data_IF_457169853705
#
_entry.id   IF_457169853705
#
_cell.length_a   1.000
_cell.length_b   1.000
_cell.length_c   1.000
_cell.angle_alpha   90.00
_cell.angle_beta   90.00
_cell.angle_gamma   90.00
#
_symmetry.space_group_name_H-M   'P 1'
#
loop_
_entity.id
_entity.type
_entity.pdbx_description
1 polymer ?
#
# COMPACT_ATOMS: atom_id res chain seq x y z
N UNK A 1 -14.00 6.54 -16.34
CA UNK A 1 -14.16 6.52 -15.27
C UNK A 1 -14.41 8.03 -14.30
N UNK A 2 -15.45 7.87 -13.05
CA UNK A 2 -15.94 9.02 -12.67
C UNK A 2 -14.26 9.35 -12.05
N UNK A 3 -14.12 10.76 -12.16
CA UNK A 3 -12.88 11.21 -11.47
C UNK A 3 -13.26 11.13 -10.02
N UNK A 4 -12.12 10.49 -8.88
CA UNK A 4 -12.09 10.41 -7.75
C UNK A 4 -10.62 11.10 -7.62
N UNK A 5 -10.46 11.59 -6.16
CA UNK A 5 -9.07 11.86 -5.02
C UNK A 5 -9.31 11.53 -3.85
N UNK A 6 -7.70 11.63 -3.69
CA UNK A 6 -7.28 11.20 -2.47
C UNK A 6 -7.30 12.66 -1.94
N UNK A 7 -7.66 12.34 -0.45
CA UNK A 7 -8.27 13.80 -0.25
C UNK A 7 -7.50 14.07 1.69
N UNK A 8 -7.31 12.72 1.76
CA UNK A 8 -6.90 12.74 3.23
C UNK A 8 -6.16 11.13 3.47
N UNK A 9 -4.77 11.18 4.24
CA UNK A 9 -4.09 10.07 4.45
C UNK A 9 -4.21 10.12 5.80
N UNK A 10 -3.38 8.97 6.65
CA UNK A 10 -2.95 8.55 7.87
C UNK A 10 -2.21 7.12 7.65
N UNK A 11 -1.45 7.32 8.54
CA UNK A 11 -0.02 5.87 8.76
C UNK A 11 0.28 5.95 10.10
N UNK A 12 0.27 5.25 10.18
CA UNK A 12 1.35 4.28 11.45
C UNK A 12 2.35 3.37 10.80
N UNK A 13 3.73 3.77 11.12
CA UNK A 13 4.51 3.01 10.44
C UNK A 13 5.86 3.02 11.91
N UNK A 14 6.86 2.01 11.39
CA UNK A 14 7.98 1.89 11.89
C UNK A 14 9.08 3.24 12.22
N UNK A 15 8.46 4.54 11.83
CA UNK A 15 9.36 5.78 11.34
C UNK A 15 8.12 6.74 11.81
N UNK A 16 7.23 6.73 11.89
CA UNK A 16 6.12 7.31 12.24
C UNK A 16 4.76 6.86 13.15
N UNK A 17 4.20 8.02 13.77
CA UNK A 17 2.88 7.46 14.05
C UNK A 17 1.55 8.15 13.35
N UNK A 18 1.63 8.82 12.43
CA UNK A 18 0.75 9.61 12.16
C UNK A 18 1.44 9.83 10.09
N UNK A 19 0.44 10.44 9.58
CA UNK A 19 0.91 10.75 8.51
C UNK A 19 2.20 11.27 7.85
N UNK A 20 2.05 12.66 8.59
CA UNK A 20 2.99 13.64 8.40
C UNK A 20 4.23 12.86 9.14
N UNK A 21 4.36 12.60 10.02
CA UNK A 21 5.59 12.07 10.45
C UNK A 21 6.29 10.60 10.25
N UNK A 22 5.38 9.77 9.24
CA UNK A 22 5.70 8.52 8.62
C UNK A 22 6.13 9.27 7.26
N UNK A 23 5.86 9.91 6.72
CA UNK A 23 5.98 10.64 5.20
C UNK A 23 7.46 11.19 5.13
N UNK A 24 7.35 12.14 6.14
CA UNK A 24 8.86 13.18 6.90
C UNK A 24 9.97 12.40 6.83
N UNK A 25 10.01 11.35 7.34
CA UNK A 25 10.99 10.31 8.09
C UNK A 25 11.21 9.67 6.60
N UNK A 26 9.86 8.83 6.09
CA UNK A 26 10.50 7.65 4.69
C UNK A 26 11.08 9.09 3.50
N UNK A 27 10.74 10.55 3.73
CA UNK A 27 11.51 11.75 2.65
C UNK A 27 12.84 11.77 3.22
N UNK A 28 13.17 11.73 4.08
CA UNK A 28 14.32 12.03 4.83
C UNK A 28 15.42 11.06 5.10
N UNK A 29 14.77 9.60 4.74
CA UNK A 29 15.98 8.50 4.64
C UNK A 29 16.15 7.97 5.74
N UNK A 30 15.22 8.46 7.03
CA UNK A 30 15.24 7.56 8.42
C UNK A 30 14.70 6.21 8.19
N UNK A 31 15.46 5.15 8.43
CA UNK A 31 15.23 3.67 8.03
C UNK A 31 14.88 3.41 9.72
N UNK A 32 13.42 2.64 9.48
CA UNK A 32 12.86 2.22 10.59
C UNK A 32 13.32 0.63 11.34
N UNK A 33 14.48 0.54 10.26
CA UNK A 33 14.99 -0.79 10.21
C UNK A 33 15.70 -1.36 12.23
N UNK A 34 15.49 -2.14 12.78
CA UNK A 34 16.20 -2.54 14.13
C UNK A 34 16.17 -3.78 14.28
N UNK A 35 17.10 -4.06 15.12
CA UNK A 35 16.97 -5.99 15.58
C UNK A 35 15.86 -5.92 16.26
N UNK A 36 15.20 -7.16 16.28
CA UNK A 36 14.19 -7.11 16.29
C UNK A 36 13.75 -8.91 16.93
N UNK A 37 12.91 -8.90 17.96
CA UNK A 37 12.90 -10.59 18.92
C UNK A 37 12.08 -11.50 18.02
N UNK A 38 13.15 -11.85 17.08
CA UNK A 38 12.37 -13.01 15.82
C UNK A 38 14.09 -13.51 15.93
N UNK A 39 13.81 -14.24 15.81
CA UNK A 39 15.38 -15.68 16.15
C UNK A 39 15.16 -16.45 14.49
N UNK A 40 16.66 -16.17 13.71
CA UNK A 40 16.99 -16.73 12.89
C UNK A 40 17.89 -18.23 12.92
N UNK A 41 17.07 -19.53 13.19
CA UNK A 41 17.63 -20.83 13.79
C UNK A 41 18.71 -20.89 12.36
N UNK A 42 18.93 -20.40 11.73
CA UNK A 42 20.16 -21.16 10.58
C UNK A 42 20.96 -20.15 10.61
N UNK A 43 20.83 -19.36 10.49
CA UNK A 43 22.45 -18.15 11.39
C UNK A 43 22.74 -17.60 12.79
N UNK A 44 21.59 -18.52 13.71
CA UNK A 44 22.06 -18.34 15.14
C UNK A 44 22.02 -16.78 15.66
N UNK A 45 21.15 -15.85 15.08
CA UNK A 45 20.95 -14.03 15.13
C UNK A 45 19.63 -13.62 15.16
N UNK A 46 19.63 -12.97 15.80
CA UNK A 46 18.07 -12.17 15.53
C UNK A 46 18.00 -11.19 14.42
N UNK A 47 16.96 -11.23 13.73
CA UNK A 47 16.63 -10.75 12.24
C UNK A 47 16.78 -8.77 12.43
N UNK A 48 16.81 -8.45 11.16
CA UNK A 48 16.66 -6.95 11.49
C UNK A 48 14.99 -6.48 10.59
N UNK A 49 14.43 -5.98 11.28
CA UNK A 49 13.06 -5.29 10.78
C UNK A 49 12.32 -4.19 11.59
N UNK A 50 11.34 -3.92 10.62
CA UNK A 50 11.22 -2.09 10.79
C UNK A 50 9.54 -2.54 11.56
N UNK A 51 9.32 -2.86 13.00
CA UNK A 51 8.75 -2.70 14.12
C UNK A 51 8.43 -1.60 14.54
N UNK A 52 6.83 -1.21 14.42
CA UNK A 52 5.81 -0.47 15.16
C UNK A 52 5.95 -0.70 16.61
N UNK A 53 6.45 0.61 17.48
CA UNK A 53 6.72 1.00 18.79
C UNK A 53 5.05 1.22 19.63
N UNK A 54 4.23 -0.17 19.35
CA UNK A 54 2.59 0.40 20.04
C UNK A 54 3.11 0.76 21.25
N UNK A 55 1.62 1.44 21.94
CA UNK A 55 1.98 1.43 23.38
C UNK A 55 1.18 0.55 23.74
N UNK A 56 0.64 -0.61 23.39
CA UNK A 56 0.42 -1.76 24.26
C UNK A 56 0.95 -2.87 23.31
N UNK A 57 1.03 -4.26 24.19
CA UNK A 57 1.83 -5.23 23.65
C UNK A 57 0.43 -6.01 22.65
N UNK A 58 0.02 -5.73 22.58
CA UNK A 58 -1.43 -6.89 21.39
C UNK A 58 -0.71 -7.93 20.80
N UNK A 59 -1.16 -8.81 20.39
CA UNK A 59 -1.13 -9.56 19.62
C UNK A 59 -1.99 -9.80 18.69
N UNK A 60 -2.30 -11.13 17.57
CA UNK A 60 -2.90 -11.29 16.96
C UNK A 60 -4.14 -9.99 15.88
N UNK A 61 -5.21 -10.26 16.05
CA UNK A 61 -6.47 -9.40 15.36
C UNK A 61 -5.88 -8.10 16.03
N UNK A 62 -5.86 -7.98 17.35
CA UNK A 62 -5.85 -6.95 18.35
C UNK A 62 -4.75 -5.86 17.88
N UNK A 63 -3.58 -6.27 17.62
CA UNK A 63 -2.52 -6.03 17.01
C UNK A 63 -3.11 -5.30 15.57
N UNK A 64 -3.26 -5.82 14.63
CA UNK A 64 -3.51 -5.01 13.63
C UNK A 64 -4.01 -4.15 13.31
N UNK A 65 -5.28 -4.26 14.28
CA UNK A 65 -6.44 -3.11 14.72
C UNK A 65 -5.94 -1.84 15.23
N UNK A 66 -4.55 -2.02 16.15
CA UNK A 66 -4.18 -1.39 16.72
C UNK A 66 -3.12 -0.30 15.92
N UNK A 67 -2.69 -0.89 14.86
CA UNK A 67 -1.45 -0.53 13.86
C UNK A 67 -2.65 0.25 13.14
N UNK A 68 -4.14 -0.10 12.89
CA UNK A 68 -4.27 0.69 11.73
C UNK A 68 -5.84 1.58 11.98
N UNK A 69 -5.81 1.49 13.11
CA UNK A 69 -7.41 2.59 13.86
C UNK A 69 -7.02 3.71 13.45
N UNK A 70 -5.36 4.10 14.32
CA UNK A 70 -4.94 5.60 14.22
C UNK A 70 -5.20 6.10 12.95
N UNK A 71 -4.62 5.47 11.82
CA UNK A 71 -4.49 5.62 10.25
C UNK A 71 -6.13 5.98 10.21
N UNK A 72 -6.38 5.26 9.82
CA UNK A 72 -8.20 5.25 9.41
C UNK A 72 -8.64 7.12 10.62
N UNK A 73 -8.76 6.69 12.08
CA UNK A 73 -9.25 7.94 12.81
C UNK A 73 -8.17 9.47 12.19
N UNK A 74 -7.17 9.53 11.57
CA UNK A 74 -6.75 10.18 11.35
C UNK A 74 -7.15 10.93 9.45
N UNK A 75 -7.48 10.10 8.80
CA UNK A 75 -8.54 10.30 7.20
C UNK A 75 -9.76 10.62 8.07
N UNK A 76 -10.31 10.60 8.90
CA UNK A 76 -11.67 11.02 9.24
C UNK A 76 -11.69 12.39 9.79
N UNK A 77 -10.54 12.71 11.01
CA UNK A 77 -10.42 14.04 11.31
C UNK A 77 -10.30 15.12 10.15
N UNK A 78 -9.72 14.95 9.23
CA UNK A 78 -9.25 15.75 8.11
C UNK A 78 -10.54 15.99 7.42
N UNK A 79 -11.09 15.21 6.78
CA UNK A 79 -12.09 15.11 6.16
C UNK A 79 -13.50 15.79 6.75
N UNK A 80 -13.73 15.98 8.35
CA UNK A 80 -14.71 16.60 9.37
C UNK A 80 -16.20 16.01 9.06
N UNK A 81 -16.14 14.46 8.36
CA UNK A 81 -17.19 14.36 7.78
C UNK A 81 -18.62 14.88 9.06
N UNK A 82 -19.61 15.43 8.30
CA UNK A 82 -20.55 15.71 9.01
C UNK A 82 -21.31 15.16 10.20
N UNK A 83 -20.81 13.45 9.62
CA UNK A 83 -21.17 11.97 10.68
C UNK A 83 -19.81 10.91 10.19
N UNK A 84 -19.16 11.04 11.20
CA UNK A 84 -18.08 9.86 11.02
C UNK A 84 -19.00 8.48 10.39
N UNK A 85 -19.88 8.00 10.94
CA UNK A 85 -20.62 7.30 10.95
C UNK A 85 -21.22 6.75 9.52
N UNK A 86 -20.77 7.43 8.53
CA UNK A 86 -21.55 7.76 7.20
C UNK A 86 -20.45 7.00 6.07
N UNK A 87 -19.35 6.90 6.58
CA UNK A 87 -17.94 6.94 5.90
C UNK A 87 -17.31 5.30 5.80
N UNK A 88 -17.69 4.28 4.16
CA UNK A 88 -17.60 3.06 4.69
C UNK A 88 -15.46 2.74 5.28
N UNK A 89 -15.20 1.39 5.54
CA UNK A 89 -14.08 1.21 5.82
C UNK A 89 -14.07 -0.05 4.62
N UNK A 90 -13.04 0.38 3.81
CA UNK A 90 -12.86 -0.62 2.98
C UNK A 90 -11.11 -0.95 2.93
N UNK A 91 -11.32 -2.29 3.81
CA UNK A 91 -9.57 -2.67 4.44
C UNK A 91 -9.28 -3.83 3.45
N UNK A 92 -7.88 -3.95 3.04
CA UNK A 92 -6.80 -4.53 2.77
C UNK A 92 -6.05 -5.55 3.87
N UNK A 93 -6.21 -6.83 3.97
CA UNK A 93 -5.68 -7.63 4.72
C UNK A 93 -4.76 -8.45 3.86
N UNK A 94 -4.07 -9.25 4.65
CA UNK A 94 -3.14 -10.86 3.80
C UNK A 94 -3.96 -11.53 3.24
N UNK A 95 -3.11 -12.07 2.47
CA UNK A 95 -4.14 -12.89 1.44
C UNK A 95 -4.15 -14.08 2.14
N UNK A 96 -5.32 -14.97 1.92
CA UNK A 96 -5.31 -16.22 2.82
C UNK A 96 -4.15 -17.75 2.65
N UNK A 97 -3.61 -17.73 1.78
CA UNK A 97 -2.52 -18.40 1.13
C UNK A 97 -1.15 -18.49 1.59
N UNK A 98 -1.51 -16.95 2.57
CA UNK A 98 0.18 -16.43 3.23
C UNK A 98 0.41 -17.08 4.37
N UNK A 99 1.44 -17.56 4.45
CA UNK A 99 2.02 -18.59 5.98
C UNK A 99 1.91 -17.93 6.87
N UNK A 100 1.16 -18.77 8.02
CA UNK A 100 0.82 -18.75 9.07
C UNK A 100 -0.51 -17.35 9.26
N UNK A 101 -1.21 -16.78 8.11
CA UNK A 101 -1.60 -16.06 8.53
C UNK A 101 -3.22 -16.31 9.85
N UNK A 102 -3.18 -15.20 10.65
CA UNK A 102 -4.44 -15.43 11.20
C UNK A 102 -5.55 -15.71 11.24
N UNK A 103 -6.13 -17.09 11.72
CA UNK A 103 -7.38 -17.41 11.58
C UNK A 103 -8.37 -16.42 12.04
N UNK A 104 -9.70 -16.77 11.20
CA UNK A 104 -10.67 -15.62 11.40
C UNK A 104 -10.42 -14.17 11.53
N UNK A 105 -9.08 -13.64 10.44
CA UNK A 105 -8.89 -12.57 10.50
C UNK A 105 -9.97 -11.57 9.48
N UNK A 106 -10.45 -12.35 8.54
CA UNK A 106 -11.72 -11.59 7.98
C UNK A 106 -12.69 -11.33 8.34
N UNK A 107 -13.26 -12.28 9.53
CA UNK A 107 -14.53 -12.18 10.26
C UNK A 107 -14.27 -11.10 11.47
N UNK A 108 -13.03 -11.11 12.16
CA UNK A 108 -12.74 -10.12 13.30
C UNK A 108 -12.36 -8.72 13.30
N UNK A 109 -11.69 -8.58 12.07
CA UNK A 109 -10.71 -7.43 12.19
C UNK A 109 -11.26 -5.95 11.95
N UNK A 110 -12.33 -5.95 10.96
CA UNK A 110 -13.59 -4.85 10.96
C UNK A 110 -14.29 -4.24 12.53
N UNK A 111 -14.49 -5.67 13.39
CA UNK A 111 -15.37 -5.19 14.29
C UNK A 111 -14.51 -4.80 15.58
N UNK A 112 -13.20 -5.21 15.08
CA UNK A 112 -12.22 -4.79 16.48
C UNK A 112 -11.64 -3.21 16.08
N UNK A 113 -12.20 -2.92 14.86
CA UNK A 113 -11.31 -1.46 14.13
C UNK A 113 -12.55 -0.72 14.38
N UNK A 114 -14.07 -0.93 14.66
CA UNK A 114 -15.25 -0.18 14.43
C UNK A 114 -15.20 -0.08 16.40
N UNK A 115 -14.84 -1.10 17.29
CA UNK A 115 -14.98 -1.31 19.05
C UNK A 115 -14.10 -0.28 18.88
N UNK A 116 -12.79 0.08 18.54
CA UNK A 116 -11.83 0.47 18.63
C UNK A 116 -11.85 2.10 19.05
N UNK A 117 -12.75 2.66 17.50
CA UNK A 117 -13.21 3.87 16.89
C UNK A 117 -14.39 4.46 17.43
N UNK A 118 -15.02 3.39 18.33
CA UNK A 118 -16.37 3.58 18.81
C UNK A 118 -17.41 4.20 17.46
N UNK A 119 -16.97 3.08 16.37
CA UNK A 119 -17.92 3.65 14.75
C UNK A 119 -18.90 2.37 15.00
N UNK A 120 -20.22 2.77 14.69
CA UNK A 120 -20.94 1.41 14.17
C UNK A 120 -20.67 1.00 12.74
N UNK A 121 -21.19 -0.25 12.40
CA UNK A 121 -20.86 -0.72 11.49
C UNK A 121 -21.71 -0.21 10.54
N UNK A 122 -20.94 -0.19 9.18
CA UNK A 122 -21.16 0.69 7.63
C UNK A 122 -21.57 -0.61 6.81
N UNK A 123 -22.89 -1.11 7.02
CA UNK A 123 -23.42 -1.80 5.42
C UNK A 123 -21.99 -1.91 3.67
N UNK A 124 -21.52 -0.88 3.80
CA UNK A 124 -20.86 -1.15 2.57
C UNK A 124 -19.31 -0.95 2.76
N UNK A 125 -19.10 -1.26 4.43
CA UNK A 125 -17.51 -1.90 4.87
C UNK A 125 -17.34 -3.37 4.51
N UNK A 126 -16.31 -3.43 4.01
CA UNK A 126 -15.57 -5.02 3.33
C UNK A 126 -14.13 -5.04 3.53
N UNK A 127 -14.04 -6.12 3.92
CA UNK A 127 -12.59 -6.47 3.43
C UNK A 127 -11.93 -7.10 2.46
N UNK A 128 -10.51 -7.22 1.83
CA UNK A 128 -10.18 -7.38 1.03
C UNK A 128 -9.40 -8.28 1.17
N UNK A 129 -8.95 -9.31 1.15
CA UNK A 129 -7.65 -10.04 2.06
C UNK A 129 -7.14 -10.92 0.13
N UNK A 130 -6.40 -10.02 0.06
CA UNK A 130 -5.72 -10.12 -1.21
C UNK A 130 -4.29 -9.23 -1.27
N UNK A 131 -3.99 -9.61 0.07
CA UNK A 131 -2.04 -8.85 0.44
C UNK A 131 -2.05 -7.55 -0.51
N UNK A 132 -0.71 -7.47 -0.98
CA UNK A 132 -0.17 -6.23 -1.52
C UNK A 132 -0.88 -5.76 -2.67
N UNK A 133 -1.75 -5.98 -3.17
CA UNK A 133 -2.39 -5.23 -4.13
C UNK A 133 -4.19 -5.13 -3.66
N UNK A 134 -4.71 -5.76 -2.13
CA UNK A 134 -5.77 -5.56 -1.89
C UNK A 134 -6.20 -3.73 -1.86
N UNK A 135 -5.57 -3.02 -1.73
CA UNK A 135 -6.03 -1.24 -1.63
C UNK A 135 -6.48 -1.06 -3.33
N UNK A 136 -5.91 -1.27 -4.14
CA UNK A 136 -6.34 -0.99 -5.76
C UNK A 136 -7.96 -2.21 -5.64
N UNK A 137 -8.44 -2.96 -5.02
CA UNK A 137 -9.53 -3.26 -5.23
C UNK A 137 -10.28 -2.87 -4.11
N UNK A 138 -10.54 -2.30 -3.21
CA UNK A 138 -10.56 -1.71 -2.10
C UNK A 138 -10.82 -0.31 -3.05
N UNK A 139 -9.58 0.69 -3.60
CA UNK A 139 -10.32 1.74 -4.16
C UNK A 139 -11.18 1.52 -5.14
N UNK A 140 -11.50 0.04 -6.29
CA UNK A 140 -12.55 -0.14 -7.36
C UNK A 140 -13.52 0.19 -6.41
N UNK A 141 -13.96 -0.66 -5.40
CA UNK A 141 -15.45 -0.50 -4.67
C UNK A 141 -15.26 0.34 -4.38
N UNK A 142 -14.38 1.57 -4.07
CA UNK A 142 -14.79 3.06 -3.28
C UNK A 142 -15.46 3.89 -5.01
N UNK A 143 -14.73 3.69 -5.75
CA UNK A 143 -15.03 4.41 -6.81
C UNK A 143 -16.40 3.96 -7.19
N UNK A 144 -17.25 2.66 -7.27
CA UNK A 144 -17.84 2.31 -7.18
C UNK A 144 -19.39 2.75 -6.68
N UNK A 145 -18.86 2.89 -5.08
CA UNK A 145 -20.22 3.41 -3.76
C UNK A 145 -19.82 5.25 -4.56
N UNK A 146 -18.85 6.26 -4.47
CA UNK A 146 -19.14 7.01 -5.02
C UNK A 146 -19.89 7.65 -6.04
N UNK A 147 -19.47 6.70 -7.31
CA UNK A 147 -20.31 6.63 -8.80
C UNK A 147 -21.79 6.67 -8.45
N UNK A 148 -22.31 5.64 -7.46
CA UNK A 148 -23.72 5.43 -7.17
C UNK A 148 -24.37 5.78 -6.33
N UNK A 149 -23.50 7.09 -5.79
CA UNK A 149 -23.70 8.12 -4.77
C UNK A 149 -24.46 7.45 -3.37
N UNK A 150 -23.71 5.96 -2.95
CA UNK A 150 -24.26 5.34 -1.96
C UNK A 150 -22.83 5.66 -0.45
N UNK A 151 -21.79 6.34 -0.75
CA UNK A 151 -21.09 6.91 -0.13
C UNK A 151 -20.72 8.70 -0.61
N UNK A 152 -20.13 9.74 0.59
CA UNK A 152 -19.68 10.54 -0.31
C UNK A 152 -18.29 10.69 0.43
N UNK A 153 -18.17 9.92 0.88
CA UNK A 153 -16.26 9.69 0.99
C UNK A 153 -15.88 8.08 1.57
N UNK A 154 -15.23 7.41 0.85
CA UNK A 154 -14.52 5.92 1.48
C UNK A 154 -13.41 6.00 2.20
N UNK A 155 -13.11 5.13 3.52
CA UNK A 155 -11.69 5.23 3.75
C UNK A 155 -11.42 3.66 2.76
N UNK A 156 -10.01 4.17 1.86
CA UNK A 156 -9.04 2.84 2.11
C UNK A 156 -8.34 2.99 2.87
N UNK A 157 -8.27 1.24 3.65
CA UNK A 157 -7.20 1.00 4.24
C UNK A 157 -6.20 0.07 3.91
N UNK A 158 -5.47 0.01 4.52
CA UNK A 158 -4.80 -1.72 4.98
C UNK A 158 -3.55 -1.88 5.88
N UNK A 159 -3.28 -3.22 6.48
CA UNK A 159 -2.56 -3.29 7.58
C UNK A 159 -2.43 -4.86 7.49
N UNK A 160 -0.93 -4.77 7.54
CA UNK A 160 -0.15 -5.95 7.57
C UNK A 160 0.47 -6.07 8.48
N UNK A 161 1.79 -6.82 8.72
CA UNK A 161 2.40 -7.36 9.92
C UNK A 161 3.35 -8.68 9.56
N UNK A 162 4.38 -8.60 9.36
CA UNK A 162 5.43 -9.91 9.40
C UNK A 162 6.28 -10.24 10.31
N UNK A 163 6.07 -9.71 11.21
CA UNK A 163 6.36 -9.61 13.17
C UNK A 163 5.57 -10.85 13.88
N UNK A 164 5.86 -11.92 13.43
CA UNK A 164 5.33 -12.97 14.02
C UNK A 164 6.59 -14.30 14.12
N UNK A 165 7.15 -14.96 14.78
CA UNK A 165 8.08 -15.70 14.62
C UNK A 165 7.71 -17.09 13.44
N UNK A 166 6.91 -17.65 13.59
CA UNK A 166 5.97 -18.65 12.61
C UNK A 166 5.96 -18.00 11.09
N UNK A 167 5.50 -16.55 10.78
CA UNK A 167 5.60 -15.86 9.59
C UNK A 167 7.23 -15.79 9.46
N UNK A 168 7.56 -15.44 10.05
CA UNK A 168 9.35 -14.98 9.78
C UNK A 168 10.43 -16.78 9.67
N UNK A 169 10.01 -17.64 9.52
CA UNK A 169 10.40 -19.39 9.78
C UNK A 169 10.03 -19.29 8.40
N UNK A 170 8.71 -19.14 8.18
CA UNK A 170 8.52 -19.68 7.06
C UNK A 170 8.87 -19.23 5.33
N UNK A 171 9.12 -17.39 5.60
CA UNK A 171 9.67 -16.98 4.83
C UNK A 171 11.56 -17.17 4.61
N UNK A 172 11.63 -17.22 5.53
CA UNK A 172 12.91 -18.08 6.42
C UNK A 172 13.28 -18.97 4.75
N UNK A 173 12.68 -20.09 5.64
CA UNK A 173 12.41 -21.49 5.08
C UNK A 173 12.46 -21.01 3.13
N UNK A 174 12.13 -20.04 2.55
CA UNK A 174 11.82 -19.71 1.39
C UNK A 174 13.21 -19.14 0.51
N UNK A 175 13.86 -18.51 1.66
CA UNK A 175 15.67 -17.76 1.36
C UNK A 175 14.57 -16.21 1.05
N UNK A 176 13.53 -15.83 1.16
CA UNK A 176 12.77 -14.27 0.86
C UNK A 176 13.13 -13.47 2.12
N UNK A 177 13.63 -13.78 3.45
CA UNK A 177 14.09 -12.76 4.32
C UNK A 177 15.73 -12.19 4.27
N UNK A 178 15.81 -11.03 4.28
CA UNK A 178 17.19 -10.14 4.54
C UNK A 178 17.88 -10.69 5.37
N UNK A 179 18.84 -11.46 5.27
CA UNK A 179 19.59 -12.08 6.50
C UNK A 179 21.25 -11.51 5.83
N UNK A 180 22.71 -11.90 6.51
CA UNK A 180 23.71 -11.77 6.64
C UNK A 180 24.20 -12.52 5.38
N UNK A 181 23.50 -13.67 5.28
CA UNK A 181 24.08 -15.07 4.28
C UNK A 181 22.43 -14.57 3.19
N UNK A 182 21.53 -13.61 3.21
CA UNK A 182 20.57 -13.78 2.19
C UNK A 182 20.40 -12.09 1.85
N UNK A 183 21.23 -11.90 1.10
CA UNK A 183 21.02 -10.86 0.18
C UNK A 183 19.94 -10.10 -1.15
N UNK A 184 19.05 -11.33 -1.18
CA UNK A 184 17.86 -11.63 -2.05
C UNK A 184 16.74 -11.16 -1.32
N UNK A 185 16.30 -10.50 -0.46
CA UNK A 185 15.04 -10.70 0.82
C UNK A 185 14.27 -9.66 1.03
N UNK A 186 13.68 -9.21 1.39
CA UNK A 186 13.06 -8.66 1.74
C UNK A 186 13.56 -8.41 3.53
N UNK A 187 13.05 -7.17 4.19
CA UNK A 187 13.40 -6.73 5.82
C UNK A 187 11.57 -6.71 6.18
N UNK A 188 11.25 -8.07 7.17
CA UNK A 188 9.98 -7.47 7.65
C UNK A 188 9.59 -6.70 8.62
N UNK A 189 8.37 -6.07 7.89
CA UNK A 189 7.83 -5.18 8.64
C UNK A 189 6.45 -4.47 9.16
N UNK A 190 6.08 -3.48 9.66
CA UNK A 190 4.09 -3.60 9.76
C UNK A 190 3.90 -2.74 9.51
N UNK A 191 2.83 -2.13 9.60
CA UNK A 191 2.44 -0.88 9.18
C UNK A 191 0.75 -0.74 9.18
N UNK A 192 0.16 0.09 9.63
CA UNK A 192 -1.30 0.48 9.00
C UNK A 192 -1.40 2.22 8.67
N UNK A 193 -2.30 2.21 7.16
CA UNK A 193 -2.23 2.84 6.61
C UNK A 193 -3.87 3.12 5.79
N UNK A 194 -3.76 4.53 5.85
CA UNK A 194 -5.24 4.46 5.45
C UNK A 194 -5.32 6.11 4.28
N UNK A 195 -5.97 5.75 3.40
CA UNK A 195 -6.71 7.34 2.49
C UNK A 195 -8.04 7.74 2.47
N UNK A 196 -8.11 8.57 2.62
CA UNK A 196 -9.56 9.43 2.36
C UNK A 196 -10.02 9.18 0.91
N UNK A 197 -10.97 8.83 -0.05
CA UNK A 197 -11.44 9.00 -1.00
C UNK A 197 -12.39 9.63 -1.16
N UNK A 198 -12.62 10.73 -2.07
CA UNK A 198 -14.06 11.38 -2.28
C UNK A 198 -13.96 11.79 -4.12
N UNK A 199 -15.15 12.03 -4.24
CA UNK A 199 -15.25 12.64 -6.13
C UNK A 199 -14.19 13.85 -6.14
N UNK A 200 -13.52 13.69 -7.13
CA UNK A 200 -12.70 14.57 -7.48
C UNK A 200 -13.22 15.93 -7.53
N UNK A 201 -12.32 17.45 -6.69
CA UNK A 201 -13.01 18.48 -6.64
C UNK A 201 -14.05 18.82 -5.63
N UNK A 202 -14.00 17.57 -4.92
CA UNK A 202 -15.39 17.53 -3.64
C UNK A 202 -14.81 18.67 -1.83
N UNK A 203 -13.48 18.62 -2.27
CA UNK A 203 -13.05 19.55 -1.26
C UNK A 203 -12.11 21.01 -2.05
N UNK A 204 -11.52 21.91 -0.89
CA UNK A 204 -10.91 23.23 -1.62
C UNK A 204 -9.46 22.72 -0.99
N UNK A 205 -9.04 21.37 -0.81
CA UNK A 205 -7.93 21.31 -0.83
C UNK A 205 -7.42 20.63 -1.83
N UNK A 206 -5.78 20.64 -1.12
CA UNK A 206 -4.88 19.87 -2.41
C UNK A 206 -5.68 18.02 -2.34
N UNK A 207 -5.07 17.71 -3.87
CA UNK A 207 -5.65 16.28 -4.01
C UNK A 207 -5.08 15.73 -5.16
N UNK A 208 -4.95 14.03 -4.72
CA UNK A 208 -4.07 13.12 -5.68
C UNK A 208 -5.33 13.06 -6.54
N UNK A 209 -5.60 13.23 -7.81
CA UNK A 209 -6.41 12.29 -8.67
C UNK A 209 -6.08 10.75 -9.19
N UNK A 210 -7.00 10.13 -8.87
CA UNK A 210 -6.91 8.87 -9.57
C UNK A 210 -7.19 8.87 -11.01
N UNK A 211 -6.42 8.66 -12.08
CA UNK A 211 -6.80 9.04 -13.74
C UNK A 211 -6.86 7.48 -14.12
N UNK A 212 -6.59 6.34 -13.49
CA UNK A 212 -7.20 4.71 -13.76
C UNK A 212 -6.21 3.98 -13.21
N UNK A 213 -6.65 2.78 -12.98
CA UNK A 213 -6.84 1.75 -12.48
C UNK A 213 -6.46 0.41 -13.54
N UNK A 214 -6.06 -0.39 -13.31
CA UNK A 214 -5.31 -1.18 -14.01
C UNK A 214 -5.05 -2.78 -13.38
N UNK A 215 -5.34 -4.10 -13.33
CA UNK A 215 -5.39 -4.79 -13.32
C UNK A 215 -4.35 -6.38 -14.06
N UNK A 216 -3.80 -7.24 -13.59
CA UNK A 216 -3.09 -7.86 -14.69
C UNK A 216 -2.52 -9.52 -13.85
N UNK A 217 -2.63 -10.45 -14.87
CA UNK A 217 -2.55 -11.85 -14.03
C UNK A 217 -0.48 -12.59 -14.33
N UNK A 218 -0.34 -12.84 -13.47
CA UNK A 218 1.53 -13.35 -13.68
C UNK A 218 1.48 -14.37 -13.64
N UNK A 219 1.99 -15.49 -14.60
CA UNK A 219 1.64 -16.98 -14.66
C UNK A 219 3.18 -17.55 -13.59
N UNK A 220 4.07 -16.39 -13.98
CA UNK A 220 5.76 -16.61 -13.43
C UNK A 220 5.77 -15.82 -12.04
N UNK A 221 5.19 -16.26 -11.32
CA UNK A 221 5.12 -15.89 -9.41
C UNK A 221 6.46 -16.09 -8.95
N UNK A 222 6.41 -15.22 -8.14
CA UNK A 222 7.85 -15.61 -7.06
C UNK A 222 7.91 -17.05 -6.43
N UNK A 223 7.17 -18.01 -6.65
CA UNK A 223 7.57 -19.17 -6.15
C UNK A 223 7.23 -20.35 -7.55
N UNK A 224 7.61 -19.44 -8.95
CA UNK A 224 7.43 -20.01 -9.89
C UNK A 224 8.77 -20.67 -10.57
N UNK A 225 8.98 -21.71 -10.58
CA UNK A 225 10.02 -22.18 -12.45
C UNK A 225 9.97 -21.59 -13.49
N UNK A 226 8.88 -20.86 -13.70
CA UNK A 226 8.83 -20.61 -15.00
C UNK A 226 9.85 -19.14 -15.06
N UNK A 227 10.36 -18.82 -16.21
CA UNK A 227 10.99 -17.66 -16.32
C UNK A 227 10.23 -16.00 -16.57
N UNK A 228 10.32 -15.44 -15.63
CA UNK A 228 9.52 -14.13 -15.42
C UNK A 228 9.63 -13.41 -16.70
N UNK A 229 8.59 -13.06 -17.29
CA UNK A 229 8.53 -12.13 -18.33
C UNK A 229 7.69 -11.05 -18.15
N UNK A 230 7.22 -10.97 -16.89
CA UNK A 230 6.80 -9.60 -16.32
C UNK A 230 5.28 -9.38 -17.22
N UNK A 231 4.77 -10.18 -17.27
CA UNK A 231 3.21 -10.04 -18.35
C UNK A 231 2.12 -9.70 -17.61
N UNK A 232 1.99 -10.27 -16.08
CA UNK A 232 0.83 -9.39 -15.08
C UNK A 232 1.44 -8.53 -15.12
N UNK A 233 2.82 -7.91 -14.62
CA UNK A 233 2.99 -6.37 -14.43
C UNK A 233 2.76 -5.62 -15.26
N UNK A 234 3.16 -5.91 -16.87
CA UNK A 234 2.64 -4.96 -18.20
C UNK A 234 1.35 -4.81 -18.48
N UNK A 235 0.72 -5.69 -18.05
CA UNK A 235 -0.63 -5.64 -18.38
C UNK A 235 -1.40 -4.25 -17.35
N UNK A 236 -1.32 -4.71 -16.16
CA UNK A 236 -1.44 -4.13 -15.12
C UNK A 236 -1.64 -2.67 -15.29
N UNK A 237 -0.47 -2.02 -15.31
CA UNK A 237 0.30 -0.93 -16.23
C UNK A 237 -0.20 -0.24 -17.39
N UNK A 238 -0.14 -1.60 -18.17
CA UNK A 238 -0.98 -1.17 -19.32
C UNK A 238 -2.62 -0.67 -19.33
N UNK A 239 -3.42 -1.51 -18.75
CA UNK A 239 -4.67 -0.93 -18.65
C UNK A 239 -4.54 0.19 -17.65
N UNK A 240 -4.12 0.35 -16.70
CA UNK A 240 -3.95 1.77 -15.81
C UNK A 240 -3.84 2.80 -16.57
N UNK A 241 -3.02 3.00 -17.72
CA UNK A 241 -2.11 3.71 -18.04
C UNK A 241 -3.79 3.92 -19.51
N UNK A 242 -4.36 3.29 -20.15
CA UNK A 242 -4.86 3.31 -20.80
C UNK A 242 -6.63 3.55 -20.42
N UNK A 243 -6.59 3.30 -18.86
CA UNK A 243 -7.73 4.09 -18.29
C UNK A 243 -7.39 5.53 -17.98
N UNK A 244 -6.25 5.93 -18.26
CA UNK A 244 -5.73 7.42 -17.41
C UNK A 244 -5.45 8.10 -18.84
N UNK A 245 -5.75 7.42 -20.29
CA UNK A 245 -5.76 8.31 -21.17
C UNK A 245 -4.28 9.21 -21.39
N UNK A 246 -3.10 8.08 -20.94
CA UNK A 246 -1.81 8.53 -21.22
C UNK A 246 -0.52 7.51 -21.26
N UNK A 247 0.31 7.73 -21.91
CA UNK A 247 1.22 6.40 -22.01
C UNK A 247 2.65 7.00 -20.76
N UNK A 248 3.39 5.85 -21.30
CA UNK A 248 4.47 5.68 -20.22
C UNK A 248 5.54 6.65 -19.98
N UNK A 249 5.86 7.13 -21.32
CA UNK A 249 6.72 8.67 -21.49
C UNK A 249 5.90 10.23 -21.17
N UNK A 250 4.61 9.68 -20.47
CA UNK A 250 4.12 10.84 -20.08
C UNK A 250 4.20 10.53 -17.77
N UNK A 251 4.65 9.88 -17.83
CA UNK A 251 4.32 9.48 -16.44
C UNK A 251 6.04 9.97 -16.38
N UNK A 252 5.76 11.36 -14.69
CA UNK A 252 7.19 11.58 -14.37
C UNK A 252 8.28 10.76 -13.65
N UNK A 253 7.25 9.63 -12.67
CA UNK A 253 7.75 8.91 -11.62
C UNK A 253 7.06 8.33 -11.12
N UNK A 254 7.71 7.01 -10.87
CA UNK A 254 7.18 6.02 -10.37
C UNK A 254 7.09 5.35 -8.49
N UNK A 255 5.96 4.97 -8.06
CA UNK A 255 6.22 4.53 -6.36
C UNK A 255 5.18 3.39 -6.45
N UNK A 256 6.10 2.49 -5.56
CA UNK A 256 6.14 1.14 -5.67
C UNK A 256 6.26 0.49 -4.63
N UNK A 257 5.89 -0.99 -4.93
CA UNK A 257 5.89 -1.80 -3.60
C UNK A 257 7.21 -2.94 -3.44
N UNK A 258 8.02 -2.18 -4.46
CA UNK A 258 9.43 -3.36 -4.12
C UNK A 258 9.92 -3.10 -2.90
N UNK A 259 10.59 -4.41 -2.48
CA UNK A 259 11.04 -4.40 -0.86
C UNK A 259 12.38 -5.01 -0.64
N UNK A 260 13.17 -5.37 -1.81
CA UNK A 260 14.65 -5.53 -1.83
C UNK A 260 14.88 -7.37 -2.67
N UNK A 261 13.55 -7.51 -2.81
CA UNK A 261 13.51 -8.95 -3.53
C UNK A 261 13.93 -8.94 -5.40
N UNK A 262 15.40 -9.62 -5.56
CA UNK A 262 15.48 -9.58 -7.16
C UNK A 262 14.62 -9.71 -8.08
N UNK A 263 13.27 -10.80 -7.49
CA UNK A 263 12.42 -10.84 -8.43
C UNK A 263 11.41 -9.71 -9.09
N UNK A 264 11.00 -8.67 -7.25
CA UNK A 264 10.42 -7.95 -7.65
C UNK A 264 10.74 -6.52 -8.70
N UNK A 265 11.92 -6.31 -8.69
CA UNK A 265 13.17 -5.26 -9.37
C UNK A 265 12.58 -6.16 -10.28
N UNK A 266 13.32 -7.22 -11.05
CA UNK A 266 13.30 -7.79 -12.23
C UNK A 266 12.13 -7.39 -13.00
N UNK A 267 10.90 -7.46 -12.53
CA UNK A 267 9.49 -7.21 -12.98
C UNK A 267 8.89 -6.07 -13.23
N UNK A 268 10.03 -5.02 -12.27
CA UNK A 268 9.27 -3.35 -12.19
C UNK A 268 10.04 -3.37 -13.71
N UNK A 269 11.70 -3.79 -13.75
CA UNK A 269 12.41 -3.47 -15.18
C UNK A 269 12.04 -3.78 -15.87
N UNK A 270 11.36 -4.96 -15.94
CA UNK A 270 10.95 -5.26 -17.36
C UNK A 270 9.71 -4.78 -18.22
N UNK A 271 8.76 -4.30 -17.00
CA UNK A 271 7.69 -3.65 -17.34
C UNK A 271 7.93 -2.08 -17.85
N UNK A 272 9.28 -1.62 -17.28
CA UNK A 272 9.11 -0.27 -17.52
C UNK A 272 9.59 -0.26 -19.61
N UNK A 273 10.83 -1.38 -19.84
CA UNK A 273 11.50 -1.40 -20.51
C UNK A 273 10.33 -2.23 -21.54
N UNK A 274 9.15 -2.62 -21.66
CA UNK A 274 8.20 -2.88 -22.67
C UNK A 274 7.00 -1.77 -22.45
N UNK A 275 6.94 -1.03 -21.65
CA UNK A 275 5.81 0.03 -21.88
C UNK A 275 6.52 1.69 -22.60
N UNK A 276 7.67 1.50 -21.78
CA UNK A 276 8.60 2.83 -22.78
C UNK A 276 8.97 2.80 -24.18
N UNK A 277 8.30 3.49 -24.62
CA UNK A 277 8.34 3.46 -26.17
C UNK A 277 9.43 4.96 -26.63
N UNK A 278 9.36 5.46 -25.53
CA UNK A 278 9.96 7.06 -26.06
C UNK A 278 11.10 7.26 -25.25
N UNK A 279 12.27 7.60 -25.61
CA UNK A 279 13.47 8.18 -24.56
C UNK A 279 12.98 8.88 -23.69
N UNK A 280 12.78 8.95 -22.26
CA UNK A 280 12.63 9.97 -21.29
C UNK A 280 14.11 10.48 -20.78
N UNK A 281 14.26 11.47 -20.08
CA UNK A 281 15.67 12.23 -19.57
C UNK A 281 15.68 11.14 -18.16
N UNK A 282 15.09 11.33 -17.30
CA UNK A 282 14.52 10.83 -15.70
C UNK A 282 13.30 9.90 -15.97
N UNK A 283 13.25 8.99 -15.04
CA UNK A 283 11.62 8.49 -14.45
C UNK A 283 12.57 7.89 -13.67
N UNK A 284 12.35 8.68 -12.17
CA UNK A 284 12.74 7.97 -10.53
C UNK A 284 11.55 6.74 -10.45
N UNK A 285 12.26 5.89 -9.46
CA UNK A 285 11.08 4.59 -8.96
C UNK A 285 11.39 4.90 -7.77
N UNK A 286 10.40 5.26 -6.66
CA UNK A 286 10.62 5.11 -5.17
C UNK A 286 10.02 4.11 -4.98
N UNK A 287 10.28 3.23 -3.52
CA UNK A 287 9.88 2.17 -2.76
C UNK A 287 9.99 2.63 -1.51
N UNK A 288 8.93 2.88 -0.48
CA UNK A 288 9.35 3.13 0.48
C UNK A 288 9.46 2.15 1.31
N UNK A 289 9.33 1.00 1.28
CA UNK A 289 10.03 -0.50 1.85
C UNK A 289 11.60 -0.32 1.91
N UNK A 290 12.43 0.28 1.29
CA UNK A 290 13.71 0.45 1.63
C UNK A 290 13.64 1.34 3.38
N UNK A 291 13.26 1.75 3.59
CA UNK A 291 12.61 2.39 4.58
C UNK A 291 11.96 1.94 6.04
N UNK A 292 11.07 0.85 5.62
CA UNK A 292 9.58 0.59 6.50
C UNK A 292 9.46 -0.87 6.56
N UNK A 293 10.35 -1.00 5.54
CA UNK A 293 10.10 -2.84 5.19
C UNK A 293 8.93 -3.33 4.43
N UNK A 294 8.75 -4.56 4.64
CA UNK A 294 7.35 -5.42 3.76
C UNK A 294 6.32 -4.78 4.69
N UNK A 295 5.46 -4.24 4.18
CA UNK A 295 4.23 -4.03 5.05
C UNK A 295 2.98 -4.87 4.24
N UNK A 296 3.20 -5.60 3.47
CA UNK A 296 2.09 -6.54 3.08
C UNK A 296 0.79 -5.68 2.23
N UNK A 297 -0.34 -5.81 2.57
CA UNK A 297 -1.58 -4.92 2.26
C UNK A 297 -1.75 -3.79 2.92
N UNK A 298 -0.33 -2.96 3.05
CA UNK A 298 -0.38 -1.85 3.74
C UNK A 298 -0.18 -1.09 2.47
N UNK A 299 0.73 -1.55 1.40
CA UNK A 299 1.61 -0.94 0.72
C UNK A 299 1.23 -0.02 -0.30
N UNK A 300 -0.33 -0.45 -1.12
CA UNK A 300 -1.20 0.29 -1.22
C UNK A 300 -1.31 1.59 -1.09
N UNK A 301 -2.40 1.92 0.23
CA UNK A 301 -3.17 3.11 0.67
C UNK A 301 -1.60 3.77 1.74
N UNK A 302 -0.29 2.98 1.82
CA UNK A 302 0.51 3.77 1.92
C UNK A 302 1.66 4.66 1.16
N UNK A 303 1.88 3.75 -0.31
CA UNK A 303 2.35 4.11 -1.33
C UNK A 303 1.51 5.54 -1.99
N UNK A 304 0.24 5.76 -1.65
CA UNK A 304 -0.29 6.85 -2.52
C UNK A 304 -0.96 7.81 -1.69
N UNK A 305 -0.71 7.54 -0.14
CA UNK A 305 -0.26 8.25 1.05
C UNK A 305 1.17 9.45 0.82
N UNK A 306 2.34 8.61 0.78
CA UNK A 306 3.33 9.11 0.52
C UNK A 306 3.34 9.73 -0.92
N UNK A 307 2.85 9.75 -2.24
CA UNK A 307 2.56 9.79 -3.15
C UNK A 307 2.07 11.31 -3.41
N UNK A 308 0.66 11.52 -2.23
CA UNK A 308 0.30 12.99 -1.84
C UNK A 308 0.98 13.18 -1.17
N UNK A 309 1.42 12.94 0.16
CA UNK A 309 2.07 13.74 1.02
C UNK A 309 3.64 14.44 0.16
N UNK A 310 4.09 13.67 -0.90
CA UNK A 310 5.18 14.30 -1.76
C UNK A 310 4.49 15.82 -3.19
N UNK A 311 3.00 15.77 -3.62
CA UNK A 311 2.50 16.66 -4.20
C UNK A 311 2.39 18.07 -3.42
N UNK A 312 1.73 17.71 -2.15
CA UNK A 312 1.81 18.55 -0.95
C UNK A 312 2.71 19.68 -0.66
N UNK A 313 4.10 18.28 -0.36
CA UNK A 313 4.91 19.46 -0.23
C UNK A 313 6.12 19.79 -0.75
N UNK A 314 5.67 19.60 -2.14
CA UNK A 314 5.93 20.01 -3.57
C UNK A 314 7.51 19.61 -4.02
N UNK A 315 7.46 18.62 -3.81
CA UNK A 315 8.52 17.51 -3.69
C UNK A 315 9.12 16.28 -4.97
N UNK A 316 7.55 16.22 -5.48
CA UNK A 316 7.48 15.38 -6.36
C UNK A 316 7.82 15.57 -7.42
N UNK A 317 9.03 14.23 -8.11
CA UNK A 317 9.29 14.79 -9.77
C UNK A 317 8.54 15.33 -10.54
N UNK A 318 7.41 15.16 -10.64
CA UNK A 318 6.49 15.49 -11.37
C UNK A 318 4.67 15.48 -11.24
N UNK A 319 4.05 15.49 -11.69
CA UNK A 319 2.40 15.90 -11.17
C UNK A 319 2.25 14.57 -11.62
N UNK A 320 2.56 13.11 -12.71
CA UNK A 320 1.93 12.04 -12.97
C UNK A 320 2.91 11.19 -12.02
N UNK A 321 2.34 10.45 -11.55
CA UNK A 321 2.80 9.19 -11.00
C UNK A 321 2.59 7.90 -11.39
N UNK A 322 2.98 6.93 -11.73
CA UNK A 322 2.40 5.60 -11.64
C UNK A 322 2.68 5.11 -10.25
N UNK A 323 1.82 4.84 -9.77
CA UNK A 323 2.10 3.73 -8.71
C UNK A 323 1.36 1.71 -9.43
N UNK A 324 2.45 1.15 -9.01
CA UNK A 324 2.30 -0.51 -9.38
C UNK A 324 2.49 -1.40 -7.97
N UNK A 325 1.98 -3.02 -8.56
CA UNK A 325 1.90 -3.49 -6.66
C UNK A 325 2.29 -4.97 -7.31
N UNK A 326 2.97 -5.51 -6.48
CA UNK A 326 3.16 -7.12 -7.12
C UNK A 326 3.03 -7.89 -5.89
N UNK A 327 2.16 -8.73 -5.54
CA UNK A 327 1.82 -9.77 -4.63
C UNK A 327 2.28 -10.76 -4.81
N UNK A 328 2.34 -11.80 -3.98
CA UNK A 328 3.16 -13.00 -3.68
C UNK A 328 2.39 -13.92 -4.70
N UNK A 329 0.94 -14.03 -5.04
CA UNK A 329 0.18 -14.77 -5.89
C UNK A 329 0.51 -14.03 -7.74
N UNK A 330 -0.21 -14.25 -8.52
CA UNK A 330 -0.20 -14.03 -9.83
C UNK A 330 -1.27 -12.19 -9.82
N UNK A 331 -1.39 -12.03 -8.67
CA UNK A 331 -2.40 -10.64 -8.83
C UNK A 331 -1.23 -9.72 -9.02
N UNK A 332 -1.72 -8.86 -10.30
CA UNK A 332 -0.97 -7.74 -10.16
C UNK A 332 -1.68 -6.27 -10.38
N UNK A 333 -1.21 -5.12 -9.41
CA UNK A 333 -2.58 -3.77 -9.93
C UNK A 333 -1.52 -2.80 -9.95
N UNK A 334 -1.94 -1.77 -10.77
CA UNK A 334 -1.16 -0.41 -11.04
C UNK A 334 -2.44 0.69 -10.99
N UNK A 335 -1.94 1.93 -10.49
CA UNK A 335 -2.93 2.94 -10.79
C UNK A 335 -1.93 4.00 -11.57
N UNK A 336 -2.49 5.04 -12.08
CA UNK A 336 -2.20 6.49 -12.54
C UNK A 336 -2.67 7.52 -11.63
N UNK A 337 -2.13 7.96 -10.90
CA UNK A 337 -2.16 9.39 -10.36
C UNK A 337 -1.79 10.77 -10.37
N UNK A 338 -2.33 11.78 -10.34
CA UNK A 338 -1.91 13.29 -10.67
C UNK A 338 -2.61 14.07 -9.26
N UNK A 339 -1.48 14.32 -8.91
CA UNK A 339 -1.43 15.77 -7.95
C UNK A 339 -2.12 17.13 -8.79
N UNK A 340 -3.19 17.46 -7.92
CA UNK A 340 -3.32 18.79 -8.71
C UNK A 340 -3.63 19.88 -7.15
N UNK A 341 -3.55 21.01 -7.67
CA UNK A 341 -4.04 22.21 -6.42
C UNK A 341 -5.60 22.78 -7.21
N UNK A 342 -6.43 22.87 -6.11
CA UNK A 342 -7.81 23.51 -7.05
C UNK A 342 -7.80 24.84 -7.79
N UNK A 343 -8.03 24.88 -8.48
CA UNK A 343 -8.31 25.96 -9.27
C UNK A 343 -6.87 26.62 -10.41
N UNK A 344 -6.38 25.10 -10.49
CA UNK A 344 -5.74 25.06 -11.47
C UNK A 344 -6.50 24.23 -12.63
N UNK A 345 -7.41 24.74 -13.67
CA UNK A 345 -7.82 23.96 -14.53
C UNK A 345 -6.76 23.99 -15.77
#
# INVERSE_FOLDING_TARGET
MTPVSIVAAGMVTAVGFNFQSSCAAIRAGIKGFRQINLWDAQNGEYLIGAKVDLPHWWEGVGKLAELVSPAIWECMEQAKPEKAQAVPILLGIAAPDRPHRLPQLDQEILDEIEWRLELPHHPYSAVFPVGNISGLLAMTRAIQLLEHGLAKFCVVAGVDSFLQQNVAEAYLDQSRIMTKSNSNGFFPGEAGCAILVGRAGSTTEPELKVLGIGFGHEPATIASTQPLRASGQIEACRNALADAGVVMHHIAWRNTDLNGEHYKFKEAMLTQGRLLRQRVERQDIWHPAEIIGEIGAAHVPGVLAMTYYAGIKEFAPGPRCLCHFSGDGPERAASVVEFGKPGVA
#
